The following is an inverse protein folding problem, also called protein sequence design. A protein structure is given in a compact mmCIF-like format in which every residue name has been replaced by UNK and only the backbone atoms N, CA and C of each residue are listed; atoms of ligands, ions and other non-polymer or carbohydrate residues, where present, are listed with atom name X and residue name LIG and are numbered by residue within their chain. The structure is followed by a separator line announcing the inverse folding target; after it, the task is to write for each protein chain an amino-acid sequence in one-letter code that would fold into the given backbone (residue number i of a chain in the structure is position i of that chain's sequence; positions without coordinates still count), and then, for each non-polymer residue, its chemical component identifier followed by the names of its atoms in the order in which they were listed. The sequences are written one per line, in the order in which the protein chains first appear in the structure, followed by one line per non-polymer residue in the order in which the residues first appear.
data_IF_222973041237
#
_entry.id   IF_222973041237
#
_cell.length_a   1.000
_cell.length_b   1.000
_cell.length_c   1.000
_cell.angle_alpha   90.00
_cell.angle_beta   90.00
_cell.angle_gamma   90.00
#
_symmetry.space_group_name_H-M   'P 1'
#
loop_
_entity.id
_entity.type
_entity.pdbx_description
1 polymer ?
#
# COMPACT_ATOMS: atom_id res chain seq x y z
N UNK A 1 -50.44 4.26 -46.84
CA UNK A 1 -51.07 5.73 -46.91
C UNK A 1 -49.96 6.33 -45.80
N UNK A 2 -49.35 7.48 -46.42
CA UNK A 2 -49.18 8.75 -46.69
C UNK A 2 -49.64 9.55 -45.87
N UNK A 3 -48.66 10.20 -45.28
CA UNK A 3 -48.37 11.64 -45.15
C UNK A 3 -49.36 12.82 -44.14
N UNK A 4 -48.55 13.70 -43.65
CA UNK A 4 -47.54 14.68 -43.93
C UNK A 4 -46.97 14.99 -42.46
N UNK A 5 -45.33 15.52 -41.73
CA UNK A 5 -44.84 16.51 -42.61
C UNK A 5 -45.14 18.15 -41.51
N UNK A 6 -43.93 18.44 -40.67
CA UNK A 6 -43.33 19.37 -40.90
C UNK A 6 -43.98 20.66 -39.88
N UNK A 7 -43.40 21.39 -38.65
CA UNK A 7 -41.89 21.60 -38.33
C UNK A 7 -42.19 22.07 -37.26
N UNK A 8 -41.10 22.38 -36.26
CA UNK A 8 -40.34 23.53 -36.32
C UNK A 8 -38.51 23.40 -35.74
N UNK A 9 -37.86 24.39 -36.44
CA UNK A 9 -36.22 24.74 -36.39
C UNK A 9 -35.89 25.72 -35.45
N UNK A 10 -34.77 25.22 -35.05
CA UNK A 10 -33.58 26.74 -34.32
C UNK A 10 -33.91 26.84 -33.12
N UNK A 11 -32.74 26.35 -32.30
CA UNK A 11 -32.31 27.23 -31.20
C UNK A 11 -30.93 26.67 -30.56
N UNK A 12 -29.67 27.07 -31.67
CA UNK A 12 -28.20 26.38 -31.40
C UNK A 12 -27.34 27.16 -32.50
N UNK A 13 -27.19 28.30 -31.73
CA UNK A 13 -25.94 29.33 -32.36
C UNK A 13 -25.09 29.92 -30.97
N UNK A 14 -24.27 29.21 -30.74
CA UNK A 14 -23.08 29.50 -30.36
C UNK A 14 -22.12 28.35 -30.07
N UNK A 15 -21.66 27.73 -31.12
CA UNK A 15 -20.64 26.80 -30.84
C UNK A 15 -19.57 27.10 -32.52
N UNK A 16 -17.98 27.82 -32.21
CA UNK A 16 -16.85 28.30 -32.82
C UNK A 16 -17.01 26.97 -34.01
N UNK A 17 -16.49 27.04 -35.42
CA UNK A 17 -16.10 26.12 -36.65
C UNK A 17 -15.42 24.83 -35.59
N UNK A 18 -15.66 23.80 -35.95
CA UNK A 18 -15.14 22.21 -35.07
C UNK A 18 -13.74 22.04 -36.26
N UNK A 19 -12.94 22.46 -36.55
CA UNK A 19 -11.71 21.90 -37.14
C UNK A 19 -11.67 20.80 -36.98
N UNK A 20 -11.49 19.99 -37.68
CA UNK A 20 -10.79 18.19 -37.82
C UNK A 20 -9.52 17.72 -37.10
N UNK A 21 -9.26 17.54 -36.28
CA UNK A 21 -7.90 16.82 -35.66
C UNK A 21 -6.95 16.64 -36.63
N UNK A 22 -7.16 15.78 -37.68
CA UNK A 22 -6.57 15.67 -38.87
C UNK A 22 -5.72 17.15 -39.44
N UNK A 23 -6.35 18.12 -39.66
CA UNK A 23 -6.08 20.01 -39.76
C UNK A 23 -5.44 20.19 -38.77
N UNK A 24 -5.99 20.25 -37.53
CA UNK A 24 -4.77 20.60 -36.41
C UNK A 24 -3.40 20.16 -36.38
N UNK A 25 -3.11 18.50 -36.59
CA UNK A 25 -1.56 18.17 -37.12
C UNK A 25 -0.62 18.25 -38.37
N UNK A 26 -1.89 18.97 -39.19
CA UNK A 26 -0.61 19.33 -40.61
C UNK A 26 -0.28 20.63 -40.29
N UNK A 27 -1.08 21.82 -39.38
CA UNK A 27 -0.56 22.80 -38.48
C UNK A 27 0.73 23.39 -38.11
N UNK A 28 0.77 22.49 -37.25
CA UNK A 28 2.02 22.41 -36.51
C UNK A 28 3.33 21.87 -37.00
N UNK A 29 3.46 21.18 -37.87
CA UNK A 29 4.74 20.64 -38.68
C UNK A 29 5.43 22.04 -39.57
N UNK A 30 5.80 23.06 -39.01
CA UNK A 30 6.57 23.19 -40.34
C UNK A 30 8.04 23.14 -40.39
N UNK A 31 8.34 22.29 -41.05
CA UNK A 31 9.59 21.67 -41.73
C UNK A 31 9.94 22.57 -42.51
N UNK A 32 11.39 23.36 -41.69
CA UNK A 32 12.04 24.37 -42.38
C UNK A 32 12.82 24.09 -43.25
N UNK A 33 12.83 23.41 -44.18
CA UNK A 33 14.01 23.08 -45.86
C UNK A 33 14.50 24.71 -46.16
N UNK A 34 15.66 24.99 -45.42
CA UNK A 34 16.12 26.33 -46.27
C UNK A 34 17.26 25.49 -47.44
N UNK A 35 16.75 26.13 -48.41
CA UNK A 35 17.35 25.40 -49.72
C UNK A 35 19.29 26.77 -49.32
N UNK A 36 19.92 26.31 -49.65
CA UNK A 36 21.39 26.69 -50.19
C UNK A 36 21.27 27.95 -51.07
N UNK A 37 21.37 29.29 -50.97
CA UNK A 37 21.57 29.75 -52.08
C UNK A 37 23.14 30.23 -51.68
N UNK A 38 24.37 30.00 -52.49
CA UNK A 38 25.32 30.70 -52.21
C UNK A 38 25.03 32.18 -52.69
N UNK A 39 26.03 33.29 -51.59
CA UNK A 39 26.01 34.40 -51.83
C UNK A 39 27.38 34.80 -51.37
N UNK A 40 28.50 35.16 -52.18
CA UNK A 40 29.58 35.42 -51.40
C UNK A 40 29.84 36.73 -50.44
N UNK A 41 30.89 36.33 -49.91
CA UNK A 41 31.57 37.19 -48.67
C UNK A 41 31.49 39.08 -48.89
N UNK A 42 31.40 39.83 -47.53
CA UNK A 42 31.99 40.65 -47.55
C UNK A 42 31.76 40.81 -46.10
N UNK A 43 33.29 41.75 -45.19
CA UNK A 43 33.47 42.44 -44.12
C UNK A 43 33.43 41.10 -42.39
N UNK A 44 34.18 41.21 -42.42
CA UNK A 44 34.97 40.71 -40.88
C UNK A 44 35.05 41.42 -39.59
N UNK A 45 34.03 42.29 -39.00
CA UNK A 45 34.84 42.32 -38.00
C UNK A 45 35.35 41.37 -36.94
N UNK A 46 36.07 41.90 -36.24
CA UNK A 46 36.59 40.93 -34.98
C UNK A 46 35.90 40.85 -34.04
N UNK A 47 35.15 39.78 -34.01
CA UNK A 47 34.39 39.42 -32.87
C UNK A 47 35.77 38.55 -31.70
N UNK A 48 35.33 39.54 -30.61
CA UNK A 48 35.68 39.06 -29.46
C UNK A 48 35.48 38.20 -28.57
N UNK A 49 35.92 36.69 -28.91
CA UNK A 49 35.43 36.02 -28.19
C UNK A 49 35.57 36.28 -26.41
N UNK A 50 34.40 36.64 -25.91
CA UNK A 50 34.96 36.62 -23.86
C UNK A 50 35.73 34.77 -23.86
N UNK A 51 37.16 35.16 -22.85
CA UNK A 51 37.44 33.47 -22.50
C UNK A 51 36.25 33.31 -21.68
N UNK A 52 35.75 32.04 -21.93
CA UNK A 52 34.99 31.15 -21.35
C UNK A 52 35.48 31.12 -19.58
N UNK A 53 34.54 31.73 -19.00
CA UNK A 53 34.78 31.98 -17.47
C UNK A 53 34.75 30.54 -17.04
N UNK A 54 36.25 29.88 -16.32
CA UNK A 54 36.14 29.10 -16.48
C UNK A 54 35.21 29.05 -14.67
N UNK A 55 34.20 28.49 -15.04
CA UNK A 55 33.13 27.85 -14.25
C UNK A 55 34.19 27.69 -12.57
N UNK A 56 33.85 28.55 -11.28
CA UNK A 56 33.90 28.30 -10.38
C UNK A 56 33.55 27.17 -9.91
N UNK A 57 34.87 26.59 -9.00
CA UNK A 57 35.26 25.20 -8.94
C UNK A 57 33.76 24.43 -8.40
N UNK A 58 33.23 23.81 -8.98
CA UNK A 58 31.70 23.45 -9.04
C UNK A 58 32.19 22.80 -6.97
N UNK A 59 31.17 22.82 -6.24
CA UNK A 59 30.94 22.51 -5.19
C UNK A 59 30.93 20.82 -5.24
N UNK A 60 32.00 20.24 -4.47
CA UNK A 60 31.41 18.76 -4.70
C UNK A 60 31.05 18.07 -3.81
N UNK A 61 29.85 17.55 -4.16
CA UNK A 61 29.44 16.26 -2.97
C UNK A 61 29.38 14.71 -3.08
N UNK A 62 29.37 14.45 -2.03
CA UNK A 62 29.64 12.64 -2.13
C UNK A 62 28.54 12.33 -2.82
N UNK A 63 28.64 11.59 -3.74
CA UNK A 63 27.34 10.91 -3.79
C UNK A 63 26.44 9.47 -3.47
N UNK A 64 25.48 9.56 -2.59
CA UNK A 64 25.44 8.08 -2.36
C UNK A 64 24.43 7.66 -2.36
N UNK A 65 24.45 6.09 -2.61
CA UNK A 65 23.03 5.73 -2.46
C UNK A 65 22.16 4.85 -1.30
N UNK A 66 20.91 5.10 -1.14
CA UNK A 66 20.32 4.60 0.12
C UNK A 66 19.19 3.90 -0.39
N UNK A 67 18.96 3.21 0.53
CA UNK A 67 17.84 2.32 0.14
C UNK A 67 17.02 2.12 1.46
N UNK A 68 15.48 2.02 1.04
CA UNK A 68 14.22 2.24 1.83
C UNK A 68 13.93 0.61 1.39
N UNK A 69 14.49 -0.11 2.02
CA UNK A 69 13.89 -1.81 2.19
C UNK A 69 12.54 -1.34 3.51
N UNK A 70 11.29 -1.68 2.99
CA UNK A 70 10.00 -1.77 3.54
C UNK A 70 9.88 -3.36 3.17
N UNK A 71 8.81 -4.04 4.46
CA UNK A 71 7.83 -5.20 4.64
C UNK A 71 6.30 -4.65 4.21
N UNK A 72 5.67 -4.98 3.61
CA UNK A 72 4.34 -4.41 3.34
C UNK A 72 3.48 -4.73 3.83
N UNK A 73 2.45 -4.10 4.53
CA UNK A 73 1.33 -4.74 5.69
C UNK A 73 0.48 -6.32 4.78
N UNK A 74 0.61 -6.99 5.74
CA UNK A 74 0.01 -8.94 5.69
C UNK A 74 -1.25 -9.13 5.39
N UNK A 75 -1.55 -8.51 6.65
CA UNK A 75 -3.37 -8.39 7.07
C UNK A 75 -3.84 -6.80 6.76
N UNK A 76 -5.04 -6.75 6.13
CA UNK A 76 -5.95 -5.88 6.39
C UNK A 76 -5.92 -4.66 7.73
N UNK A 77 -6.08 -3.47 7.75
CA UNK A 77 -5.93 -2.60 8.99
C UNK A 77 -6.97 -3.01 9.57
N UNK A 78 -7.30 -2.52 10.88
CA UNK A 78 -8.44 -2.28 11.94
C UNK A 78 -9.54 -1.30 11.06
N UNK A 79 -10.94 -1.98 11.25
CA UNK A 79 -11.93 -0.85 10.98
C UNK A 79 -12.17 0.18 11.84
N UNK A 80 -12.10 1.26 11.29
CA UNK A 80 -12.74 2.70 12.52
C UNK A 80 -14.23 2.31 13.29
N UNK A 81 -14.30 2.55 14.10
CA UNK A 81 -15.60 1.69 15.29
C UNK A 81 -16.90 2.85 14.54
N UNK A 82 -16.51 4.05 13.56
CA UNK A 82 -17.76 4.93 12.44
C UNK A 82 -17.83 3.50 11.63
N UNK A 83 -16.79 3.12 10.69
CA UNK A 83 -16.48 2.50 9.46
C UNK A 83 -17.44 0.79 9.94
N UNK A 84 -17.10 0.17 10.94
CA UNK A 84 -17.48 -0.97 11.48
C UNK A 84 -19.13 -0.84 11.90
N UNK A 85 -19.56 0.46 12.26
CA UNK A 85 -21.32 0.73 12.47
C UNK A 85 -21.59 1.17 10.78
N UNK A 86 -21.13 2.03 10.03
CA UNK A 86 -21.33 2.34 8.66
C UNK A 86 -21.55 0.90 8.35
N UNK A 87 -20.77 -0.41 8.17
CA UNK A 87 -20.07 -1.44 7.56
C UNK A 87 -21.98 -2.49 7.87
N UNK A 88 -22.31 -2.33 9.00
CA UNK A 88 -22.98 -2.99 9.43
C UNK A 88 -24.43 -2.47 9.41
N UNK A 89 -24.80 -1.00 9.22
CA UNK A 89 -26.00 -0.46 8.76
C UNK A 89 -26.25 -0.70 6.89
N UNK A 90 -25.02 -0.49 5.72
CA UNK A 90 -25.04 -0.82 4.89
C UNK A 90 -25.60 -2.46 4.75
N UNK A 91 -25.02 -3.35 5.14
CA UNK A 91 -25.52 -4.86 5.45
C UNK A 91 -27.19 -5.19 5.68
N UNK A 92 -27.48 -4.31 6.45
CA UNK A 92 -28.83 -4.30 6.60
C UNK A 92 -30.13 -3.69 5.91
N UNK A 93 -29.58 -2.42 5.40
CA UNK A 93 -30.02 -2.01 4.13
C UNK A 93 -30.31 -2.89 3.08
N UNK A 94 -28.63 -3.62 2.89
CA UNK A 94 -28.99 -4.49 1.57
C UNK A 94 -29.48 -5.55 1.76
N UNK A 95 -29.67 -6.07 3.22
CA UNK A 95 -30.88 -7.13 3.44
C UNK A 95 -32.63 -6.71 3.05
N UNK A 96 -32.69 -5.05 3.17
CA UNK A 96 -33.76 -4.90 2.69
C UNK A 96 -34.38 -4.49 1.14
N UNK A 97 -33.41 -4.46 0.35
CA UNK A 97 -33.20 -3.97 -1.16
C UNK A 97 -32.79 -5.33 -1.54
N UNK A 98 -31.88 -6.41 -1.19
CA UNK A 98 -31.82 -7.11 -1.50
C UNK A 98 -32.85 -8.26 -2.27
N UNK A 99 -32.76 -8.95 -3.39
CA UNK A 99 -33.76 -9.98 -3.85
C UNK A 99 -33.90 -11.27 -2.58
N UNK A 100 -34.70 -11.78 -1.74
CA UNK A 100 -34.89 -12.84 -0.79
C UNK A 100 -33.84 -14.29 -1.74
N UNK A 101 -33.37 -14.47 -0.18
CA UNK A 101 -32.14 -16.23 -0.70
C UNK A 101 -33.37 -16.98 -1.06
N UNK A 102 -32.79 -17.53 -2.42
CA UNK A 102 -33.35 -18.61 -3.17
C UNK A 102 -33.01 -19.91 -2.36
N UNK A 103 -33.28 -20.04 -1.25
CA UNK A 103 -32.57 -21.91 -0.54
C UNK A 103 -32.99 -23.03 -1.39
N UNK A 104 -34.02 -23.06 -2.67
CA UNK A 104 -34.13 -24.08 -2.91
C UNK A 104 -33.04 -24.61 -4.05
N UNK A 105 -32.48 -22.92 -5.05
CA UNK A 105 -30.94 -23.18 -6.11
C UNK A 105 -30.16 -23.79 -4.66
N UNK A 106 -29.76 -23.75 -3.35
CA UNK A 106 -28.45 -24.51 -3.21
C UNK A 106 -28.81 -25.42 -2.34
N UNK A 107 -30.15 -26.18 -1.84
CA UNK A 107 -30.38 -26.55 -0.59
C UNK A 107 -31.34 -28.21 -1.63
N UNK A 108 -31.54 -28.89 -1.59
CA UNK A 108 -32.19 -29.79 -2.11
C UNK A 108 -33.12 -30.51 -1.01
N UNK A 109 -34.41 -30.38 -1.31
CA UNK A 109 -35.56 -30.48 -0.29
C UNK A 109 -35.25 -31.99 0.46
N UNK A 110 -35.13 -31.79 1.67
CA UNK A 110 -35.61 -33.17 2.32
C UNK A 110 -34.03 -34.04 2.68
N UNK A 111 -32.86 -33.06 2.35
CA UNK A 111 -31.42 -33.55 2.30
C UNK A 111 -30.64 -33.05 4.11
N UNK A 112 -30.15 -33.74 4.66
CA UNK A 112 -29.63 -33.50 6.00
C UNK A 112 -29.45 -31.71 6.03
N UNK A 113 -28.47 -31.05 4.99
CA UNK A 113 -28.19 -29.75 5.01
C UNK A 113 -29.46 -29.31 4.76
N UNK A 114 -30.57 -29.48 3.99
CA UNK A 114 -31.77 -28.44 4.39
C UNK A 114 -32.42 -28.63 5.65
N UNK A 115 -32.59 -29.42 6.22
CA UNK A 115 -32.75 -29.47 7.92
C UNK A 115 -31.96 -28.76 8.56
N UNK A 116 -30.78 -28.58 8.66
CA UNK A 116 -29.76 -28.11 9.44
C UNK A 116 -30.24 -26.81 8.64
N UNK A 117 -30.11 -26.32 8.18
CA UNK A 117 -30.83 -24.68 7.22
C UNK A 117 -31.99 -24.71 8.05
N UNK A 118 -32.82 -25.14 7.69
CA UNK A 118 -34.23 -24.74 8.55
C UNK A 118 -33.81 -24.81 9.99
N UNK A 119 -33.47 -25.42 11.00
CA UNK A 119 -32.86 -25.36 12.05
C UNK A 119 -32.48 -23.90 12.66
N UNK A 120 -30.96 -23.64 11.52
CA UNK A 120 -30.56 -22.54 11.86
C UNK A 120 -30.96 -21.54 11.62
N UNK A 121 -32.09 -21.36 10.76
CA UNK A 121 -32.69 -20.27 10.31
C UNK A 121 -33.77 -19.87 11.26
N UNK A 122 -34.61 -20.51 12.02
CA UNK A 122 -35.30 -20.64 12.86
C UNK A 122 -34.31 -19.69 13.86
N UNK A 123 -33.26 -19.70 14.36
CA UNK A 123 -32.87 -19.18 15.47
C UNK A 123 -32.25 -17.67 15.43
N UNK A 124 -31.78 -17.56 13.83
CA UNK A 124 -31.26 -15.95 13.31
C UNK A 124 -32.21 -15.44 12.86
N UNK A 125 -33.34 -15.63 12.37
CA UNK A 125 -34.22 -15.37 11.65
C UNK A 125 -33.91 -14.84 10.46
N UNK A 126 -32.69 -14.44 10.20
CA UNK A 126 -32.37 -14.07 8.39
C UNK A 126 -30.95 -15.27 8.03
N UNK A 127 -31.06 -15.22 6.46
CA UNK A 127 -30.16 -15.76 5.86
C UNK A 127 -28.54 -15.24 5.81
N UNK A 128 -28.36 -14.33 6.45
CA UNK A 128 -26.93 -13.85 6.79
C UNK A 128 -27.00 -13.81 8.13
N UNK A 129 -25.45 -14.14 8.49
CA UNK A 129 -24.76 -14.51 9.42
C UNK A 129 -24.18 -13.21 10.44
N UNK A 130 -24.21 -12.13 9.56
CA UNK A 130 -23.00 -11.33 10.64
C UNK A 130 -23.91 -10.04 10.27
N UNK A 131 -25.27 -9.72 10.60
CA UNK A 131 -26.12 -8.48 10.62
C UNK A 131 -26.93 -8.21 12.02
N UNK A 132 -26.67 -9.74 12.98
CA UNK A 132 -27.59 -9.81 13.84
C UNK A 132 -29.31 -10.49 14.00
N UNK A 133 -29.71 -10.15 14.51
CA UNK A 133 -31.35 -10.50 14.24
C UNK A 133 -32.05 -9.05 13.92
N UNK A 134 -32.38 -8.76 12.87
CA UNK A 134 -33.03 -8.09 11.96
C UNK A 134 -34.01 -8.83 10.77
N UNK A 135 -34.82 -8.65 10.16
CA UNK A 135 -35.53 -9.35 8.96
C UNK A 135 -36.18 -7.76 8.42
N UNK A 136 -35.88 -7.79 6.86
CA UNK A 136 -36.51 -6.42 6.63
C UNK A 136 -38.08 -6.64 6.02
N UNK A 137 -38.65 -7.96 6.02
CA UNK A 137 -39.85 -8.26 5.51
C UNK A 137 -41.29 -8.13 6.84
N UNK A 138 -40.64 -7.90 8.34
CA UNK A 138 -41.84 -7.89 9.12
C UNK A 138 -42.35 -6.84 8.92
N UNK A 139 -43.14 -6.81 10.28
CA UNK A 139 -43.58 -5.24 10.56
C UNK A 139 -42.78 -4.28 11.13
N UNK A 140 -41.67 -5.06 11.61
CA UNK A 140 -40.05 -4.55 12.58
C UNK A 140 -39.46 -4.26 11.62
N UNK A 141 -39.59 -4.30 10.47
CA UNK A 141 -38.46 -3.86 8.82
C UNK A 141 -38.05 -2.45 9.15
N UNK A 142 -38.66 -1.54 10.00
CA UNK A 142 -38.09 -0.17 10.22
C UNK A 142 -37.01 0.29 11.50
N UNK A 143 -36.95 -1.53 12.24
CA UNK A 143 -36.30 -0.60 13.24
C UNK A 143 -34.29 -1.99 13.01
N UNK A 144 -34.07 -0.91 11.56
CA UNK A 144 -32.98 -1.30 10.88
C UNK A 144 -31.69 -0.63 12.03
N UNK A 145 -31.72 0.24 12.24
CA UNK A 145 -30.47 1.03 13.35
C UNK A 145 -30.19 0.41 14.18
N UNK A 146 -29.20 0.58 14.86
CA UNK A 146 -28.75 -0.34 16.30
C UNK A 146 -28.68 0.89 17.19
N UNK A 147 -28.84 0.60 18.72
CA UNK A 147 -28.23 1.54 19.65
C UNK A 147 -26.59 1.92 19.81
N UNK A 148 -26.03 2.82 19.93
CA UNK A 148 -24.64 2.96 20.25
C UNK A 148 -24.24 1.69 21.07
N UNK A 149 -23.52 1.30 21.17
CA UNK A 149 -22.37 0.16 22.12
C UNK A 149 -23.35 -1.02 21.58
N UNK A 150 -23.58 -1.29 20.92
CA UNK A 150 -24.12 -2.71 19.53
C UNK A 150 -22.85 -3.61 19.65
N UNK A 151 -22.77 -4.69 19.95
CA UNK A 151 -21.98 -5.77 19.71
C UNK A 151 -21.79 -6.46 18.34
N UNK A 152 -23.22 -6.39 17.49
CA UNK A 152 -23.04 -6.73 16.01
C UNK A 152 -22.30 -5.81 15.12
N UNK A 153 -21.88 -4.72 15.68
CA UNK A 153 -20.94 -3.98 14.78
C UNK A 153 -19.30 -4.46 15.05
N UNK A 154 -19.25 -5.27 15.93
CA UNK A 154 -18.06 -5.67 16.39
C UNK A 154 -17.41 -6.87 15.24
N UNK A 155 -16.49 -6.82 14.58
CA UNK A 155 -15.62 -7.70 13.57
C UNK A 155 -15.27 -9.11 14.17
N UNK A 156 -15.04 -9.10 15.75
CA UNK A 156 -14.80 -10.00 16.60
C UNK A 156 -16.05 -11.30 16.74
N UNK A 157 -17.18 -10.31 17.18
CA UNK A 157 -18.20 -10.97 17.06
C UNK A 157 -19.12 -11.20 15.64
N UNK A 158 -18.73 -11.02 14.81
CA UNK A 158 -19.48 -11.44 13.60
C UNK A 158 -18.79 -12.55 13.08
N UNK A 159 -17.04 -12.67 13.57
CA UNK A 159 -16.59 -13.60 13.43
C UNK A 159 -17.13 -15.30 13.89
N UNK A 160 -17.77 -15.21 15.07
CA UNK A 160 -17.86 -15.97 16.39
C UNK A 160 -19.10 -15.98 15.78
N UNK A 161 -20.09 -15.06 15.74
CA UNK A 161 -21.33 -15.96 14.62
C UNK A 161 -21.16 -16.78 13.48
N UNK A 162 -20.17 -16.52 12.54
CA UNK A 162 -20.05 -17.04 11.29
C UNK A 162 -19.06 -18.43 11.87
N UNK A 163 -17.91 -18.86 12.36
CA UNK A 163 -17.96 -20.16 13.09
C UNK A 163 -18.82 -20.65 13.67
N UNK A 164 -19.88 -20.13 14.62
CA UNK A 164 -20.99 -20.88 15.48
C UNK A 164 -21.96 -21.47 14.48
N UNK A 165 -22.21 -20.72 13.26
CA UNK A 165 -23.04 -21.17 12.12
C UNK A 165 -22.19 -22.47 10.92
N UNK A 166 -21.18 -22.21 11.03
CA UNK A 166 -20.20 -23.60 10.72
C UNK A 166 -20.13 -24.77 10.89
N UNK A 167 -20.04 -24.80 12.56
CA UNK A 167 -20.13 -25.60 13.23
C UNK A 167 -21.31 -26.32 12.87
N UNK A 168 -21.22 -28.36 12.20
CA UNK A 168 -22.04 -28.54 12.18
C UNK A 168 -22.72 -29.33 13.95
N UNK A 169 -24.00 -29.63 13.98
CA UNK A 169 -24.48 -29.80 15.44
C UNK A 169 -24.43 -31.46 15.60
N UNK A 170 -23.84 -32.19 14.13
CA UNK A 170 -23.86 -33.76 14.25
C UNK A 170 -25.00 -34.27 14.49
N UNK A 171 -26.26 -33.86 14.55
CA UNK A 171 -27.30 -34.03 15.16
C UNK A 171 -27.91 -34.49 13.77
N UNK A 172 -27.79 -35.67 13.30
CA UNK A 172 -28.35 -36.79 12.11
C UNK A 172 -29.98 -36.37 12.26
N UNK A 173 -30.80 -36.19 11.60
CA UNK A 173 -31.98 -36.08 10.72
C UNK A 173 -32.98 -37.71 11.70
N UNK A 174 -33.21 -37.33 13.07
CA UNK A 174 -34.08 -38.77 13.58
C UNK A 174 -34.31 -38.66 14.97
N UNK A 175 -33.13 -37.96 15.62
CA UNK A 175 -33.01 -38.14 17.51
C UNK A 175 -34.06 -36.91 17.75
N UNK A 176 -35.19 -37.78 18.43
CA UNK A 176 -36.13 -36.73 19.38
C UNK A 176 -35.75 -36.14 20.25
N UNK A 177 -36.38 -34.74 20.71
CA UNK A 177 -35.72 -34.08 21.73
C UNK A 177 -35.26 -34.37 23.13
N UNK A 178 -35.23 -35.83 23.04
CA UNK A 178 -35.73 -36.06 24.78
C UNK A 178 -34.82 -37.23 25.39
N UNK A 179 -33.29 -36.89 24.68
CA UNK A 179 -32.60 -37.65 24.82
C UNK A 179 -30.99 -37.00 25.37
N UNK A 180 -31.10 -36.64 26.58
CA UNK A 180 -29.99 -36.25 27.28
C UNK A 180 -28.90 -34.85 26.28
N UNK A 181 -28.32 -33.71 27.23
CA UNK A 181 -27.08 -33.42 26.56
C UNK A 181 -26.51 -34.00 26.67
N UNK A 182 -26.14 -34.87 25.66
CA UNK A 182 -24.55 -35.65 25.51
C UNK A 182 -24.15 -34.26 24.21
N UNK A 183 -22.79 -33.75 24.84
CA UNK A 183 -22.24 -32.76 24.56
C UNK A 183 -21.86 -33.22 23.19
N UNK A 184 -22.76 -33.11 21.99
CA UNK A 184 -21.95 -33.37 20.61
C UNK A 184 -20.64 -32.59 21.16
N UNK A 185 -19.65 -33.01 20.85
CA UNK A 185 -18.12 -32.43 20.13
C UNK A 185 -18.96 -31.74 18.98
N UNK A 186 -19.37 -30.03 19.26
CA UNK A 186 -18.83 -29.78 17.82
C UNK A 186 -17.55 -29.69 17.09
N UNK A 187 -17.54 -30.31 16.35
CA UNK A 187 -15.86 -29.79 15.77
C UNK A 187 -15.58 -28.50 15.58
N UNK A 188 -14.94 -28.42 16.48
CA UNK A 188 -14.79 -26.39 16.43
C UNK A 188 -13.40 -26.23 15.24
N UNK A 189 -13.77 -25.81 14.59
CA UNK A 189 -14.03 -25.17 13.67
C UNK A 189 -12.71 -24.87 14.04
N UNK A 190 -11.32 -24.26 13.38
CA UNK A 190 -9.66 -23.86 13.42
C UNK A 190 -10.43 -22.49 13.57
N UNK A 191 -10.19 -21.62 14.57
CA UNK A 191 -10.16 -20.10 14.78
C UNK A 191 -9.32 -19.32 14.07
N UNK A 192 -9.53 -18.39 13.13
CA UNK A 192 -8.38 -17.62 12.81
C UNK A 192 -7.24 -17.45 13.81
N UNK A 193 -6.24 -17.43 13.17
CA UNK A 193 -5.08 -16.61 14.08
C UNK A 193 -5.34 -15.54 14.40
N UNK A 194 -4.49 -15.45 15.89
CA UNK A 194 -5.07 -13.78 16.75
C UNK A 194 -4.00 -12.68 15.24
N UNK A 195 -4.61 -11.63 14.83
CA UNK A 195 -3.98 -10.71 14.35
C UNK A 195 -2.32 -10.03 15.29
N UNK A 196 -2.43 -10.23 16.36
CA UNK A 196 -1.42 -9.59 17.41
C UNK A 196 -0.45 -11.09 17.43
N UNK A 197 1.20 -11.27 16.89
CA UNK A 197 1.81 -12.26 17.33
C UNK A 197 2.44 -12.06 18.37
N UNK A 198 2.97 -13.04 19.05
CA UNK A 198 4.37 -13.09 20.47
C UNK A 198 5.04 -11.83 19.83
N UNK A 199 5.22 -11.81 18.83
CA UNK A 199 6.51 -10.40 18.54
C UNK A 199 5.94 -9.41 18.71
N UNK A 200 4.54 -9.17 18.79
CA UNK A 200 3.75 -8.03 18.99
C UNK A 200 4.15 -7.72 20.76
N UNK A 201 3.67 -8.95 21.29
CA UNK A 201 3.82 -8.86 22.73
C UNK A 201 4.57 -8.40 23.47
N UNK A 202 5.74 -8.99 23.07
CA UNK A 202 7.40 -8.87 23.02
C UNK A 202 8.02 -7.65 22.88
N UNK A 203 7.10 -7.13 22.17
CA UNK A 203 7.55 -5.83 21.08
C UNK A 203 9.15 -5.95 20.36
N UNK A 204 9.33 -7.29 19.89
CA UNK A 204 10.84 -7.61 19.16
C UNK A 204 11.06 -6.66 17.78
N UNK A 205 11.78 -5.94 18.26
CA UNK A 205 11.83 -5.07 17.11
C UNK A 205 12.67 -5.84 16.20
N UNK A 206 12.98 -6.72 15.99
CA UNK A 206 14.09 -7.19 14.98
C UNK A 206 13.30 -8.06 14.05
N UNK A 207 11.87 -8.46 14.64
CA UNK A 207 11.30 -9.83 14.13
C UNK A 207 10.37 -9.01 12.78
N UNK A 208 10.17 -9.77 11.77
CA UNK A 208 9.46 -9.33 10.51
C UNK A 208 7.93 -9.20 11.08
N UNK A 209 7.83 -10.79 12.07
CA UNK A 209 6.22 -11.08 12.19
C UNK A 209 5.38 -10.39 12.90
N UNK A 210 6.21 -8.72 13.46
CA UNK A 210 5.36 -8.03 14.05
C UNK A 210 4.54 -6.58 13.71
N UNK A 211 3.63 -6.06 14.06
CA UNK A 211 2.75 -5.24 13.63
C UNK A 211 2.33 -5.38 11.91
N UNK A 212 1.65 -6.88 11.90
CA UNK A 212 1.25 -7.30 10.60
C UNK A 212 0.40 -6.32 9.33
N UNK A 213 -0.22 -5.48 10.21
CA UNK A 213 -0.73 -4.49 9.46
C UNK A 213 -0.16 -3.21 9.22
N UNK A 214 1.05 -2.80 9.40
CA UNK A 214 1.99 -1.87 8.95
C UNK A 214 2.86 -1.93 8.37
N UNK A 215 3.22 -1.38 7.73
CA UNK A 215 4.90 -1.16 6.81
C UNK A 215 6.20 -1.13 7.59
N UNK A 216 6.58 -2.09 7.82
CA UNK A 216 7.90 -1.77 8.77
C UNK A 216 8.76 -1.66 7.49
N UNK A 217 9.75 -0.32 8.19
CA UNK A 217 11.29 -0.32 7.70
C UNK A 217 11.99 -0.96 8.33
N UNK A 218 13.04 -0.69 7.38
CA UNK A 218 14.55 -1.83 7.80
C UNK A 218 15.47 -0.29 8.47
N UNK A 219 15.90 -0.10 9.94
CA UNK A 219 17.31 0.78 9.88
C UNK A 219 18.20 -0.07 10.49
N UNK A 220 19.59 0.64 9.97
CA UNK A 220 20.54 0.33 10.41
C UNK A 220 21.53 1.29 11.33
N UNK A 221 21.98 0.45 12.61
CA UNK A 221 22.70 1.53 13.31
C UNK A 221 24.20 1.27 12.61
N UNK A 222 24.63 2.74 11.88
CA UNK A 222 26.29 2.83 11.80
C UNK A 222 27.29 2.68 12.51
N UNK A 223 28.37 3.37 12.51
CA UNK A 223 29.48 2.70 13.06
C UNK A 223 29.74 3.90 14.14
N UNK A 224 29.53 5.23 13.86
CA UNK A 224 28.61 6.24 14.74
C UNK A 224 27.85 6.13 15.41
N UNK A 225 27.22 5.18 15.67
CA UNK A 225 25.80 5.15 16.33
C UNK A 225 24.34 5.80 15.90
N UNK A 226 24.23 6.43 14.89
CA UNK A 226 23.23 6.77 14.24
C UNK A 226 22.19 5.75 13.34
N UNK A 227 21.39 5.79 13.54
CA UNK A 227 19.92 5.22 13.09
C UNK A 227 19.62 5.93 11.45
N UNK A 228 19.91 4.70 10.70
CA UNK A 228 19.40 5.37 9.58
C UNK A 228 19.20 4.25 8.55
N UNK A 229 18.82 4.76 6.87
CA UNK A 229 18.42 3.75 6.04
C UNK A 229 19.63 3.11 5.70
N UNK A 230 19.88 1.77 5.17
CA UNK A 230 21.33 1.41 4.80
C UNK A 230 21.85 2.28 3.39
N UNK A 231 23.18 3.19 3.78
CA UNK A 231 23.16 3.90 2.80
C UNK A 231 24.67 3.57 2.41
N UNK A 232 25.24 3.71 1.15
CA UNK A 232 26.83 3.93 0.78
C UNK A 232 26.88 4.73 -0.22
N UNK A 233 28.70 4.91 -0.38
CA UNK A 233 28.92 5.82 -1.07
C UNK A 233 28.92 4.68 -2.98
N UNK A 234 28.35 5.94 -4.06
CA UNK A 234 28.25 5.80 -5.25
C UNK A 234 29.51 5.21 -5.74
N UNK A 235 29.91 4.21 -6.53
CA UNK A 235 30.69 3.63 -7.42
C UNK A 235 30.98 3.52 -8.63
N UNK A 236 31.50 2.81 -9.65
CA UNK A 236 31.37 2.91 -10.65
C UNK A 236 30.17 1.73 -10.78
N UNK A 237 28.94 2.50 -10.51
CA UNK A 237 27.95 1.74 -10.87
C UNK A 237 26.75 2.94 -10.90
N UNK A 238 25.49 2.05 -11.51
CA UNK A 238 24.02 2.97 -11.17
C UNK A 238 23.45 3.04 -9.63
N UNK A 239 22.36 3.91 -9.78
CA UNK A 239 22.08 4.00 -8.41
C UNK A 239 21.53 2.50 -8.07
N UNK A 240 20.78 2.33 -9.07
CA UNK A 240 19.89 0.94 -9.11
C UNK A 240 20.85 -0.10 -8.45
N UNK A 241 21.76 -0.59 -9.39
CA UNK A 241 23.16 -1.19 -9.33
C UNK A 241 23.61 -1.13 -7.53
N UNK A 242 24.14 0.06 -6.90
CA UNK A 242 24.03 0.36 -5.88
C UNK A 242 23.36 -0.16 -4.78
N UNK A 243 21.94 0.07 -4.72
CA UNK A 243 20.83 -0.20 -3.72
C UNK A 243 21.08 -1.67 -3.99
N UNK A 244 21.11 -2.34 -5.28
CA UNK A 244 21.13 -3.86 -4.47
C UNK A 244 22.20 -4.38 -3.89
N UNK A 245 23.39 -3.89 -4.51
CA UNK A 245 24.80 -4.37 -3.51
C UNK A 245 24.76 -3.82 -2.21
N UNK A 246 24.08 -2.51 -2.00
CA UNK A 246 24.03 -1.99 -0.34
C UNK A 246 22.89 -3.23 0.70
N UNK A 247 22.03 -3.93 -0.18
CA UNK A 247 21.24 -4.45 0.46
C UNK A 247 21.94 -5.75 1.10
N UNK A 248 22.71 -6.69 -0.29
CA UNK A 248 23.48 -7.51 0.17
C UNK A 248 24.37 -7.44 1.02
N UNK A 249 25.33 -6.49 1.12
CA UNK A 249 25.97 -5.84 2.61
C UNK A 249 26.13 -5.22 3.45
N UNK A 250 24.65 -5.06 3.54
CA UNK A 250 24.02 -4.56 4.74
C UNK A 250 23.56 -5.80 5.99
N UNK A 251 22.71 -6.49 4.95
CA UNK A 251 21.49 -7.88 5.77
C UNK A 251 22.13 -8.94 5.12
N UNK A 252 23.17 -9.62 4.37
CA UNK A 252 23.57 -10.45 3.95
C UNK A 252 22.91 -11.08 2.72
N UNK A 253 23.06 -11.99 2.52
CA UNK A 253 22.29 -12.95 0.92
C UNK A 253 20.60 -13.56 1.22
N UNK A 254 20.62 -13.66 2.75
CA UNK A 254 19.37 -14.73 2.84
C UNK A 254 18.04 -13.81 3.08
N UNK A 255 17.90 -12.73 2.47
CA UNK A 255 17.23 -11.74 1.66
C UNK A 255 16.25 -11.74 0.58
N UNK A 256 14.96 -12.07 0.47
CA UNK A 256 14.53 -12.20 -0.65
C UNK A 256 13.60 -10.67 -0.85
N UNK A 257 14.50 -10.15 -1.78
CA UNK A 257 14.28 -8.29 -2.47
C UNK A 257 14.14 -7.88 -3.62
N UNK A 258 12.98 -6.92 -3.71
CA UNK A 258 12.81 -6.27 -5.01
C UNK A 258 12.82 -4.99 -4.60
N UNK A 259 13.46 -4.28 -6.09
CA UNK A 259 13.73 -3.00 -6.20
C UNK A 259 12.97 -2.62 -6.73
N UNK A 260 11.62 -1.59 -6.51
CA UNK A 260 11.11 -1.16 -6.88
C UNK A 260 11.20 -0.61 -9.02
N UNK A 261 12.47 -0.12 -9.07
CA UNK A 261 12.57 0.45 -10.00
C UNK A 261 14.14 1.29 -9.68
N UNK A 262 14.37 2.65 -11.09
CA UNK A 262 15.64 3.28 -11.12
C UNK A 262 15.00 4.07 -10.35
N UNK A 263 13.85 5.02 -10.31
CA UNK A 263 13.95 5.92 -9.84
C UNK A 263 13.79 6.72 -8.22
N UNK A 264 14.70 7.38 -7.96
CA UNK A 264 14.74 7.81 -6.18
C UNK A 264 14.02 8.38 -6.10
N UNK A 265 12.95 7.59 -4.62
CA UNK A 265 11.92 8.40 -3.64
C UNK A 265 11.70 9.66 -2.76
N UNK A 266 12.98 10.04 -3.09
CA UNK A 266 13.72 10.99 -2.38
C UNK A 266 15.03 11.30 -2.13
N UNK A 267 15.75 12.20 -1.56
CA UNK A 267 16.82 12.63 -1.14
C UNK A 267 17.17 13.02 0.16
N UNK A 268 18.45 13.07 0.66
CA UNK A 268 19.00 13.88 2.31
C UNK A 268 20.27 14.10 1.86
N UNK A 269 20.55 15.91 2.03
CA UNK A 269 21.64 16.53 1.96
C UNK A 269 21.88 16.87 3.58
N UNK A 270 23.26 16.36 3.36
CA UNK A 270 24.32 16.80 4.42
C UNK A 270 25.31 17.88 4.25
N UNK A 271 25.53 18.41 5.12
CA UNK A 271 26.79 19.34 4.35
C UNK A 271 27.97 19.02 5.66
N UNK A 272 28.75 18.93 5.37
CA UNK A 272 30.17 18.71 6.14
C UNK A 272 30.70 19.56 6.87
N UNK A 273 30.52 19.79 8.66
CA UNK A 273 31.19 20.81 8.88
C UNK A 273 32.70 21.19 9.13
N UNK A 274 33.40 20.13 8.36
CA UNK A 274 35.21 20.00 7.93
C UNK A 274 35.00 19.47 5.99
N UNK A 275 35.60 20.66 5.82
CA UNK A 275 35.79 19.91 4.19
C UNK A 275 36.30 18.98 3.84
N UNK A 276 36.24 18.21 3.29
CA UNK A 276 37.23 16.94 3.17
C UNK A 276 38.06 16.99 1.33
N UNK A 277 39.07 17.18 1.83
CA UNK A 277 39.88 17.50 0.07
C UNK A 277 40.30 15.58 -0.55
N UNK A 278 39.34 15.25 -1.27
CA UNK A 278 39.57 14.12 -2.07
C UNK A 278 41.17 14.01 -2.87
N UNK A 279 41.35 12.93 -2.68
CA UNK A 279 42.80 12.82 -3.91
C UNK A 279 43.12 13.05 -5.12
N UNK A 280 41.42 13.22 -5.81
CA UNK A 280 41.43 14.16 -7.30
C UNK A 280 41.38 15.56 -7.30
N UNK A 281 41.87 16.22 -6.20
CA UNK A 281 42.08 17.36 -5.85
C UNK A 281 40.68 18.86 -5.41
N UNK A 282 39.57 17.65 -5.68
CA UNK A 282 38.42 18.39 -5.61
C UNK A 282 38.11 18.42 -3.84
N UNK A 283 37.45 19.67 -3.20
CA UNK A 283 37.08 19.59 -1.74
C UNK A 283 35.23 19.16 -1.93
N UNK A 284 35.50 18.21 -1.09
CA UNK A 284 34.09 17.50 -0.71
C UNK A 284 33.66 18.63 0.54
N UNK A 285 32.14 18.93 -0.13
CA UNK A 285 31.56 20.30 1.03
C UNK A 285 30.42 19.32 1.80
N UNK A 286 29.78 18.21 1.49
CA UNK A 286 28.88 17.35 2.09
C UNK A 286 28.86 16.24 1.04
N UNK A 287 27.44 15.35 1.86
CA UNK A 287 27.26 14.51 0.37
C UNK A 287 25.49 14.48 0.19
N UNK A 288 25.36 13.89 -0.71
CA UNK A 288 23.48 13.66 -1.44
C UNK A 288 23.33 12.27 -1.49
N UNK A 289 22.28 11.60 -0.50
CA UNK A 289 21.98 10.28 -0.45
C UNK A 289 20.90 10.45 -1.20
N UNK A 290 20.69 9.65 -2.22
CA UNK A 290 19.15 9.50 -2.92
C UNK A 290 18.83 8.24 -2.72
N UNK A 291 17.56 7.51 -2.04
CA UNK A 291 16.91 6.96 -1.41
C UNK A 291 15.78 5.95 -2.85
N UNK A 292 16.37 4.71 -2.68
CA UNK A 292 15.94 3.72 -3.98
C UNK A 292 14.63 2.91 -2.83
N UNK A 293 13.62 2.70 -3.39
CA UNK A 293 12.69 1.98 -2.59
C UNK A 293 12.52 0.50 -2.94
N UNK A 294 12.75 -0.54 -2.21
CA UNK A 294 12.71 -2.36 -2.19
C UNK A 294 11.77 -2.57 -1.13
N UNK A 295 11.60 -3.52 -1.30
CA UNK A 295 10.31 -4.43 -0.90
C UNK A 295 11.32 -5.99 -0.71
N UNK A 296 11.01 -6.52 0.47
CA UNK A 296 11.42 -7.43 1.31
C UNK A 296 9.94 -8.67 0.68
N UNK A 297 10.36 -9.62 0.52
CA UNK A 297 9.45 -11.17 -0.15
C UNK A 297 9.48 -12.12 1.41
N UNK A 298 10.72 -12.16 1.70
CA UNK A 298 10.99 -13.33 2.82
C UNK A 298 12.31 -13.41 3.16
N UNK A 299 13.16 -13.69 3.98
CA UNK A 299 14.21 -13.96 4.75
C UNK A 299 14.05 -12.80 5.76
N UNK A 300 15.70 -12.70 6.24
CA UNK A 300 15.94 -11.81 7.40
C UNK A 300 17.34 -10.79 7.55
N UNK A 301 17.67 -10.11 8.18
CA UNK A 301 18.72 -9.48 8.08
C UNK A 301 19.63 -10.48 8.84
N UNK A 302 21.03 -10.27 8.28
CA UNK A 302 21.62 -11.40 9.11
C UNK A 302 23.23 -10.11 9.06
N UNK A 303 23.33 -9.54 9.97
CA UNK A 303 24.50 -8.87 10.61
C UNK A 303 25.76 -9.35 10.18
N UNK A 304 25.99 -10.43 10.79
CA UNK A 304 27.43 -11.50 10.72
C UNK A 304 28.83 -11.26 10.03
N UNK A 305 28.01 -11.07 8.61
CA UNK A 305 29.40 -10.53 7.41
C UNK A 305 28.43 -9.56 6.87
N UNK A 306 28.35 -8.69 7.78
CA UNK A 306 28.01 -6.92 7.10
C UNK A 306 29.24 -6.17 6.78
N UNK A 307 29.65 -6.18 5.63
CA UNK A 307 31.15 -5.31 4.84
C UNK A 307 31.05 -3.76 5.29
N UNK A 308 29.70 -3.36 5.81
CA UNK A 308 29.31 -1.70 6.25
C UNK A 308 29.56 -1.40 7.40
N UNK A 309 29.84 -2.41 7.98
CA UNK A 309 30.07 -2.65 9.40
C UNK A 309 28.76 -2.02 10.42
N UNK A 310 27.68 -1.82 10.19
CA UNK A 310 26.88 -1.90 10.55
C UNK A 310 26.60 -2.74 12.23
N UNK A 311 26.38 -1.75 13.25
CA UNK A 311 26.31 -2.25 14.75
C UNK A 311 25.34 -3.52 15.23
N UNK A 312 24.03 -2.78 14.60
CA UNK A 312 22.19 -3.41 14.91
C UNK A 312 21.18 -2.80 13.86
N UNK A 313 20.17 -4.01 14.16
CA UNK A 313 19.17 -3.30 12.94
C UNK A 313 18.24 -3.51 13.61
N UNK A 314 17.13 -2.46 13.26
CA UNK A 314 15.76 -2.71 13.75
C UNK A 314 14.42 -2.55 12.55
N UNK A 315 13.60 -3.27 12.66
CA UNK A 315 12.47 -3.40 11.67
C UNK A 315 11.61 -2.48 12.23
N UNK A 316 11.31 -0.95 11.75
CA UNK A 316 10.36 0.08 12.14
C UNK A 316 8.99 0.53 11.78
N UNK A 317 8.18 1.10 12.43
CA UNK A 317 6.89 1.14 11.82
C UNK A 317 7.01 3.36 11.54
N UNK A 318 6.37 3.37 10.31
CA UNK A 318 6.75 4.66 10.42
C UNK A 318 6.38 5.87 12.06
N UNK A 319 5.91 5.90 12.42
CA UNK A 319 5.56 6.47 13.80
C UNK A 319 7.23 6.27 14.96
N UNK A 320 7.48 5.35 14.48
CA UNK A 320 8.39 4.19 15.44
C UNK A 320 9.63 5.32 15.32
N UNK A 321 9.51 4.98 13.88
CA UNK A 321 11.12 5.74 13.18
C UNK A 321 11.17 7.38 13.10
N UNK A 322 10.19 8.14 13.48
CA UNK A 322 10.46 9.66 14.08
C UNK A 322 10.94 9.65 15.27
N UNK A 323 10.63 8.62 16.16
CA UNK A 323 11.21 8.77 17.55
C UNK A 323 12.84 8.15 17.39
N UNK A 324 13.12 8.02 16.88
CA UNK A 324 14.73 6.69 16.78
C UNK A 324 15.94 7.33 15.56
N UNK A 325 15.02 8.30 14.88
CA UNK A 325 16.30 9.07 13.74
C UNK A 325 16.41 10.46 14.03
N UNK A 326 17.56 11.38 13.57
CA UNK A 326 17.56 12.47 14.44
C UNK A 326 16.61 13.51 13.38
N UNK A 327 15.87 14.47 14.05
CA UNK A 327 14.90 15.31 13.17
C UNK A 327 15.27 15.88 11.62
N UNK A 328 16.71 16.31 11.54
CA UNK A 328 17.41 17.20 9.80
C UNK A 328 16.56 15.68 9.46
N UNK A 329 17.03 14.50 9.68
CA UNK A 329 16.93 13.46 8.24
C UNK A 329 15.38 12.70 8.76
N UNK A 330 14.64 12.74 9.45
CA UNK A 330 13.21 12.60 9.35
C UNK A 330 12.14 14.07 9.06
N UNK A 331 12.66 14.90 8.48
CA UNK A 331 12.15 15.81 7.98
C UNK A 331 12.59 15.55 6.52
N UNK A 332 13.68 14.83 5.98
CA UNK A 332 14.11 14.33 4.51
C UNK A 332 12.98 13.62 4.11
N UNK A 333 13.21 12.43 5.10
CA UNK A 333 12.68 11.03 4.60
C UNK A 333 11.07 11.14 4.76
N UNK A 334 10.49 11.67 5.78
CA UNK A 334 8.95 11.18 5.95
C UNK A 334 7.72 10.93 5.20
N UNK A 335 8.37 11.77 4.03
CA UNK A 335 7.23 11.60 3.07
C UNK A 335 7.41 10.64 1.98
N UNK A 336 8.73 10.02 1.70
CA UNK A 336 8.81 8.63 1.37
C UNK A 336 8.03 6.95 2.20
N UNK A 337 7.87 7.47 3.21
CA UNK A 337 7.24 6.31 3.82
C UNK A 337 5.78 6.60 4.24
N UNK A 338 5.14 5.39 3.68
CA UNK A 338 3.54 5.46 3.48
C UNK A 338 3.29 5.56 5.15
N UNK A 339 1.64 5.52 5.66
CA UNK A 339 1.40 5.54 6.88
C UNK A 339 0.82 4.52 7.29
N UNK A 340 0.73 3.85 6.75
CA UNK A 340 0.72 2.01 7.04
C UNK A 340 1.25 1.34 5.91
#
# INVERSE_FOLDING_TARGET
MNVGQQTTRRLAAKSGQSICRSCRDSISRNYASAAAAAVQSEDQAPQHIPPVAQAAPSTAYAVNAGVVLSRPPQITRDLHPFEAAFFLYQKRLNERLALPFTRYFYFKKRTPADLEWKRKMRQRLTPARDIGRYNGYNSEAWNDEVLVGAKESDVQWQVDRLLEDAATDGREAGESEDKGMKKVERELFDKPMPRRTEADEKNDTKSLNRALQRTLYLLVKNKEGQWQFPQDRLKDENLHGAASRIITQAGGPNMNTWLVGHVPIGHHQIEYTKTTKLPSGLTEYGAKTFFLKARIMAGQVNLKENKLGHKDFKWLAKDELQKVVEEPYWKSVKNMLAER
#
